data_IF_300566611382
#
_entry.id   IF_300566611382
#
_cell.length_a   1.000
_cell.length_b   1.000
_cell.length_c   1.000
_cell.angle_alpha   90.00
_cell.angle_beta   90.00
_cell.angle_gamma   90.00
#
_symmetry.space_group_name_H-M   'P 1'
#
loop_
_entity.id
_entity.type
_entity.pdbx_description
1 polymer ?
#
# COMPACT_ATOMS: atom_id res chain seq x y z
N UNK A 1 -16.50 79.47 13.11
CA UNK A 1 -16.68 78.34 13.91
C UNK A 1 -16.65 76.71 12.56
N UNK A 2 -15.48 76.31 13.31
CA UNK A 2 -15.01 75.11 12.75
C UNK A 2 -15.52 73.88 12.85
N UNK A 3 -15.86 73.16 12.14
CA UNK A 3 -16.51 71.75 12.09
C UNK A 3 -15.38 71.06 11.37
N UNK A 4 -15.03 70.32 12.31
CA UNK A 4 -13.61 69.18 12.02
C UNK A 4 -14.44 67.55 11.79
N UNK A 5 -14.82 67.28 10.62
CA UNK A 5 -15.44 65.71 10.60
C UNK A 5 -14.48 64.74 10.40
N UNK A 6 -14.69 64.03 11.78
CA UNK A 6 -13.87 62.47 11.72
C UNK A 6 -14.35 61.38 11.07
N UNK A 7 -13.74 61.38 10.07
CA UNK A 7 -14.14 59.66 9.25
C UNK A 7 -13.57 59.01 9.88
N UNK A 8 -14.18 57.95 10.69
CA UNK A 8 -14.11 56.85 11.33
C UNK A 8 -13.97 55.65 10.48
N UNK A 9 -12.57 55.25 9.97
CA UNK A 9 -12.57 54.32 9.50
C UNK A 9 -12.85 52.33 9.86
N UNK A 10 -14.09 51.92 9.19
CA UNK A 10 -13.83 50.59 9.84
C UNK A 10 -12.73 49.72 9.04
N UNK A 11 -11.78 49.21 9.87
CA UNK A 11 -11.01 48.17 9.36
C UNK A 11 -11.73 46.75 9.61
N UNK A 12 -12.14 46.47 8.25
CA UNK A 12 -12.87 44.84 8.04
C UNK A 12 -11.36 44.04 7.90
N UNK A 13 -10.77 43.33 9.20
CA UNK A 13 -10.06 42.17 9.31
C UNK A 13 -11.09 41.02 8.95
N UNK A 14 -10.97 40.99 7.52
CA UNK A 14 -11.03 39.74 7.30
C UNK A 14 -9.92 38.58 7.89
N UNK A 15 -10.54 37.52 8.97
CA UNK A 15 -9.79 36.66 9.37
C UNK A 15 -10.01 35.44 8.17
N UNK A 16 -8.99 34.72 7.97
CA UNK A 16 -9.04 33.82 6.89
C UNK A 16 -9.79 32.61 8.07
N UNK A 17 -11.05 32.06 8.15
CA UNK A 17 -12.02 31.38 8.49
C UNK A 17 -11.31 30.06 8.04
N UNK A 18 -10.52 28.72 8.34
CA UNK A 18 -11.03 27.74 7.66
C UNK A 18 -12.83 27.07 7.78
N UNK A 19 -13.10 27.38 6.83
CA UNK A 19 -14.52 26.75 6.49
C UNK A 19 -14.23 25.72 6.70
N UNK A 20 -15.33 24.82 7.55
CA UNK A 20 -15.27 23.09 6.98
C UNK A 20 -15.59 22.52 6.04
N UNK A 21 -14.88 21.79 5.45
CA UNK A 21 -14.95 20.97 4.35
C UNK A 21 -16.25 20.13 4.02
N UNK A 22 -16.66 19.41 3.14
CA UNK A 22 -16.96 18.20 2.86
C UNK A 22 -17.04 17.78 2.04
N UNK A 23 -17.05 16.41 2.13
CA UNK A 23 -16.21 15.44 0.87
C UNK A 23 -17.49 14.70 0.15
N UNK A 24 -17.12 14.67 -1.30
CA UNK A 24 -18.12 14.32 -1.91
C UNK A 24 -17.89 13.47 -2.75
N UNK A 25 -18.37 12.47 -3.84
CA UNK A 25 -17.40 11.39 -4.68
C UNK A 25 -16.61 11.85 -5.51
N UNK A 26 -16.32 13.05 -5.77
CA UNK A 26 -15.46 13.97 -6.42
C UNK A 26 -13.93 13.79 -5.66
N UNK A 27 -14.27 13.59 -4.42
CA UNK A 27 -12.61 13.64 -3.61
C UNK A 27 -12.16 12.16 -3.01
N UNK A 28 -12.91 11.21 -4.18
CA UNK A 28 -12.69 10.05 -4.07
C UNK A 28 -12.24 9.27 -5.40
N UNK A 29 -11.93 8.33 -5.20
CA UNK A 29 -11.09 7.76 -6.85
C UNK A 29 -12.16 7.25 -7.56
N UNK A 30 -12.49 7.68 -8.68
CA UNK A 30 -13.76 7.47 -9.06
C UNK A 30 -13.06 6.45 -10.63
N UNK A 31 -11.91 6.18 -11.06
CA UNK A 31 -11.84 6.24 -12.58
C UNK A 31 -10.42 5.06 -12.07
N UNK A 32 -9.80 4.20 -13.20
CA UNK A 32 -8.63 3.68 -13.13
C UNK A 32 -7.78 4.88 -12.90
N UNK A 33 -6.38 4.53 -12.17
CA UNK A 33 -5.52 5.67 -11.93
C UNK A 33 -4.69 4.73 -10.84
N UNK A 34 -3.17 5.74 -10.05
CA UNK A 34 -2.55 5.27 -9.29
C UNK A 34 -2.64 6.04 -8.73
N UNK A 35 -2.16 5.98 -6.99
CA UNK A 35 -1.78 6.89 -6.24
C UNK A 35 -0.93 6.37 -4.93
N UNK A 36 0.17 7.33 -4.56
CA UNK A 36 1.32 6.77 -3.65
C UNK A 36 0.84 6.57 -2.05
N UNK A 37 1.63 6.37 -1.35
CA UNK A 37 1.72 6.53 0.18
C UNK A 37 2.90 5.74 0.59
N UNK A 38 3.34 6.58 1.67
CA UNK A 38 4.13 5.70 2.64
C UNK A 38 4.12 5.28 3.76
N UNK A 39 3.89 3.78 4.07
CA UNK A 39 4.37 3.41 5.16
C UNK A 39 5.00 3.99 6.05
N UNK A 40 4.65 4.59 7.92
CA UNK A 40 4.96 5.26 8.62
C UNK A 40 5.38 4.64 9.80
N UNK A 41 6.10 4.83 11.09
CA UNK A 41 6.23 4.68 12.14
C UNK A 41 4.69 4.43 12.75
N UNK A 42 4.57 3.68 14.19
CA UNK A 42 3.05 3.06 14.30
C UNK A 42 3.12 4.05 15.94
N UNK A 43 4.11 4.72 16.33
CA UNK A 43 3.77 5.48 17.36
C UNK A 43 3.23 7.02 17.05
N UNK A 44 1.85 6.95 17.15
CA UNK A 44 1.32 7.98 16.78
C UNK A 44 0.27 8.38 17.73
N UNK A 45 -0.46 9.79 18.21
CA UNK A 45 -1.38 9.71 18.40
C UNK A 45 -2.60 9.70 17.53
N UNK A 46 -3.44 8.97 17.57
CA UNK A 46 -5.00 8.57 16.24
C UNK A 46 -5.88 9.17 17.43
N UNK A 47 -5.97 8.89 19.05
CA UNK A 47 -7.15 9.70 19.91
C UNK A 47 -7.75 10.94 20.11
N UNK A 48 -6.93 12.08 19.95
CA UNK A 48 -6.79 13.08 20.14
C UNK A 48 -7.79 13.88 18.76
N UNK A 49 -9.22 14.16 18.92
CA UNK A 49 -10.24 14.97 17.63
C UNK A 49 -11.43 15.89 18.42
N UNK A 50 -11.91 16.60 17.53
CA UNK A 50 -12.90 17.64 17.64
C UNK A 50 -13.01 18.56 16.65
N UNK A 51 -13.55 19.22 17.00
CA UNK A 51 -13.47 20.66 16.16
C UNK A 51 -12.52 22.14 16.23
N UNK A 52 -12.68 21.93 14.68
CA UNK A 52 -11.19 22.49 14.67
C UNK A 52 -9.63 22.53 15.05
N UNK A 53 -9.37 20.80 15.20
CA UNK A 53 -8.53 20.20 15.74
C UNK A 53 -7.22 20.44 14.76
N UNK A 54 -6.18 21.01 15.10
CA UNK A 54 -4.75 20.48 14.39
C UNK A 54 -3.95 19.40 14.76
N UNK A 55 -4.28 18.65 13.55
CA UNK A 55 -3.17 17.20 13.84
C UNK A 55 -1.65 17.66 13.08
N UNK A 56 -0.74 17.00 14.08
CA UNK A 56 0.13 17.67 13.23
C UNK A 56 1.26 16.10 13.35
N UNK A 57 1.59 15.49 12.28
CA UNK A 57 2.31 14.24 11.98
C UNK A 57 2.71 14.44 10.78
N UNK A 58 3.71 15.85 10.66
CA UNK A 58 5.02 15.76 9.74
C UNK A 58 6.22 15.39 10.38
N UNK A 59 6.40 14.90 11.63
CA UNK A 59 7.47 14.07 12.13
C UNK A 59 7.10 12.74 12.14
N UNK A 60 6.59 12.58 10.99
CA UNK A 60 6.02 10.69 10.49
C UNK A 60 7.43 10.27 9.59
N UNK A 61 8.07 9.20 9.53
CA UNK A 61 9.33 8.84 9.38
C UNK A 61 8.59 7.25 8.10
N UNK A 62 9.27 7.84 7.39
CA UNK A 62 8.84 7.03 6.02
C UNK A 62 9.63 5.64 6.53
N UNK A 63 8.74 4.06 6.07
CA UNK A 63 9.60 3.18 6.60
C UNK A 63 9.30 2.31 5.12
N UNK A 64 8.53 2.72 4.44
CA UNK A 64 8.75 2.12 2.75
C UNK A 64 7.85 2.86 2.14
N UNK A 65 7.81 3.17 0.98
CA UNK A 65 6.70 3.76 -0.03
C UNK A 65 5.96 2.08 -0.90
N UNK A 66 4.71 2.86 -1.14
CA UNK A 66 4.14 1.48 -2.19
C UNK A 66 3.04 2.36 -2.84
N UNK A 67 2.25 1.80 -3.90
CA UNK A 67 1.54 2.55 -4.72
C UNK A 67 -0.04 1.53 -4.76
N UNK A 68 -0.76 2.70 -4.53
CA UNK A 68 -2.86 1.86 -4.43
C UNK A 68 -2.62 1.95 -6.19
N UNK A 69 -3.24 0.89 -6.61
CA UNK A 69 -3.40 0.59 -8.06
C UNK A 69 -4.63 0.35 -8.35
N UNK A 70 -5.84 1.24 -8.70
CA UNK A 70 -7.05 1.62 -9.48
C UNK A 70 -7.25 0.70 -10.71
N UNK A 71 -7.31 -0.50 -10.73
CA UNK A 71 -7.22 -1.11 -12.20
C UNK A 71 -8.80 -0.71 -12.81
N UNK A 72 -8.93 -0.96 -14.23
CA UNK A 72 -9.79 -0.54 -15.21
C UNK A 72 -10.77 -2.40 -15.47
N UNK A 73 -11.61 -2.63 -15.02
CA UNK A 73 -12.71 -3.90 -15.31
C UNK A 73 -12.47 -4.34 -16.81
N UNK A 74 -11.94 -3.34 -17.86
CA UNK A 74 -11.68 -3.76 -19.11
C UNK A 74 -10.45 -4.71 -19.30
N UNK A 75 -9.78 -4.50 -18.80
CA UNK A 75 -9.12 -5.36 -18.58
C UNK A 75 -8.34 -6.74 -17.34
N UNK A 76 -9.66 -7.01 -16.75
CA UNK A 76 -10.08 -8.09 -15.91
C UNK A 76 -10.42 -9.45 -17.23
N UNK A 77 -10.62 -10.50 -16.54
CA UNK A 77 -11.21 -11.86 -16.91
C UNK A 77 -12.33 -11.97 -17.12
N UNK A 78 -12.92 -12.51 -18.14
CA UNK A 78 -14.08 -12.30 -18.87
C UNK A 78 -15.45 -12.42 -17.70
N UNK A 79 -15.16 -13.29 -16.36
CA UNK A 79 -15.76 -13.96 -15.29
C UNK A 79 -16.09 -12.90 -14.36
N UNK A 80 -14.84 -11.72 -14.20
CA UNK A 80 -15.34 -10.93 -13.84
C UNK A 80 -15.76 -9.61 -14.43
N UNK A 81 -15.93 -9.56 -15.43
CA UNK A 81 -16.19 -8.47 -16.45
C UNK A 81 -17.78 -9.09 -16.55
N UNK A 82 -18.31 -10.38 -16.53
CA UNK A 82 -19.37 -10.72 -16.42
C UNK A 82 -20.33 -10.23 -14.94
N UNK A 83 -19.43 -10.07 -13.78
CA UNK A 83 -20.49 -9.78 -12.35
C UNK A 83 -20.30 -8.55 -11.84
N UNK A 84 -19.22 -8.21 -12.66
CA UNK A 84 -18.89 -6.78 -12.53
C UNK A 84 -18.49 -5.48 -13.48
N UNK A 85 -19.05 -5.96 -14.57
CA UNK A 85 -18.47 -4.98 -15.69
C UNK A 85 -19.57 -4.22 -16.46
N UNK A 86 -19.41 -3.66 -17.24
CA UNK A 86 -21.12 -3.00 -18.26
C UNK A 86 -22.11 -3.74 -17.84
N UNK A 87 -22.02 -5.31 -18.14
CA UNK A 87 -23.13 -6.06 -18.32
C UNK A 87 -23.68 -6.54 -17.03
N UNK A 88 -23.03 -6.28 -15.93
CA UNK A 88 -23.28 -6.82 -15.02
C UNK A 88 -24.80 -5.75 -13.81
N UNK A 89 -25.33 -6.67 -13.24
CA UNK A 89 -26.56 -5.71 -12.56
C UNK A 89 -26.11 -4.35 -11.85
N UNK A 90 -27.17 -3.44 -12.67
CA UNK A 90 -26.50 -2.11 -12.20
C UNK A 90 -26.04 -2.07 -10.67
N UNK A 91 -26.47 -2.89 -9.30
CA UNK A 91 -25.80 -2.44 -8.32
C UNK A 91 -24.50 -2.90 -8.12
N UNK A 92 -24.02 -4.14 -9.13
CA UNK A 92 -22.82 -4.48 -8.94
C UNK A 92 -21.79 -3.79 -9.87
N UNK A 93 -22.03 -3.06 -11.00
CA UNK A 93 -21.50 -2.44 -11.92
C UNK A 93 -20.35 -1.51 -11.34
N UNK A 94 -19.02 -2.26 -11.13
CA UNK A 94 -17.94 -1.33 -10.36
C UNK A 94 -17.31 -0.46 -10.99
N UNK A 95 -16.48 1.04 -10.42
CA UNK A 95 -16.03 1.84 -11.55
C UNK A 95 -14.76 1.05 -11.69
N UNK A 96 -14.24 0.50 -10.38
CA UNK A 96 -12.43 -0.16 -10.14
C UNK A 96 -12.35 -1.18 -9.16
N UNK A 97 -11.58 -1.98 -9.82
CA UNK A 97 -10.77 -2.84 -8.74
C UNK A 97 -9.50 -2.81 -8.15
N UNK A 98 -9.35 -3.11 -6.80
CA UNK A 98 -7.79 -2.87 -6.37
C UNK A 98 -7.83 -3.91 -5.47
N UNK A 99 -6.13 -4.04 -5.29
CA UNK A 99 -5.88 -5.09 -4.06
C UNK A 99 -5.93 -5.36 -2.90
N UNK A 100 -7.12 -6.43 -2.24
CA UNK A 100 -6.80 -6.33 -0.84
C UNK A 100 -5.88 -7.44 -0.28
N UNK A 101 -4.82 -6.71 0.15
CA UNK A 101 -3.96 -6.71 1.09
C UNK A 101 -4.10 -7.28 2.51
N UNK A 102 -5.40 -7.03 3.17
CA UNK A 102 -5.80 -6.97 4.48
C UNK A 102 -6.83 -8.64 4.63
N UNK A 103 -7.31 -9.13 3.56
CA UNK A 103 -8.18 -10.51 3.44
C UNK A 103 -7.58 -10.95 4.25
N UNK A 104 -9.00 -11.91 5.30
CA UNK A 104 -8.33 -12.71 6.60
C UNK A 104 -7.98 -14.28 6.23
N UNK A 105 -8.22 -14.84 4.51
CA UNK A 105 -8.10 -16.02 4.59
C UNK A 105 -6.37 -15.92 3.80
N UNK A 106 -5.67 -15.17 3.43
CA UNK A 106 -4.27 -14.42 3.06
C UNK A 106 -3.34 -14.88 4.10
N UNK A 107 -3.90 -15.23 5.54
CA UNK A 107 -3.50 -15.19 6.50
C UNK A 107 -3.07 -16.79 6.91
N UNK A 108 -3.90 -17.57 6.77
CA UNK A 108 -4.07 -18.32 7.19
C UNK A 108 -2.88 -19.43 6.11
N UNK A 109 -2.17 -20.95 7.52
CA UNK A 109 -1.10 -21.19 6.75
C UNK A 109 -1.93 -22.38 5.81
N UNK A 110 -1.03 -22.81 4.56
CA UNK A 110 -1.35 -23.76 3.65
C UNK A 110 -1.08 -24.89 3.99
N UNK A 111 -0.71 -25.17 5.53
CA UNK A 111 -0.87 -27.17 6.20
C UNK A 111 -2.41 -26.88 6.32
N UNK A 112 -3.15 -25.69 6.34
CA UNK A 112 -4.46 -25.72 7.04
C UNK A 112 -5.82 -25.64 6.19
N UNK A 113 -5.49 -24.67 5.62
CA UNK A 113 -6.13 -24.53 3.65
C UNK A 113 -4.54 -24.85 2.63
N UNK A 114 -4.85 -25.73 1.85
CA UNK A 114 -3.94 -26.07 0.82
C UNK A 114 -4.06 -25.43 -0.37
N UNK A 115 -4.62 -23.93 -0.31
CA UNK A 115 -5.24 -23.54 -1.43
C UNK A 115 -3.79 -22.31 -1.59
N UNK A 116 -3.45 -22.42 -2.87
CA UNK A 116 -2.62 -20.88 -2.77
C UNK A 116 -3.56 -19.67 -3.22
N UNK A 117 -3.81 -18.77 -2.87
CA UNK A 117 -4.69 -17.52 -3.36
C UNK A 117 -3.44 -16.82 -4.02
N UNK A 118 -3.37 -16.30 -5.10
CA UNK A 118 -2.51 -15.99 -5.85
C UNK A 118 -2.84 -14.18 -5.10
N UNK A 119 -3.64 -13.59 -5.17
CA UNK A 119 -4.43 -12.19 -5.46
C UNK A 119 -5.62 -12.60 -4.59
N UNK A 120 -6.13 -11.43 -3.87
CA UNK A 120 -7.49 -11.14 -3.57
C UNK A 120 -8.14 -9.44 -4.28
N UNK A 121 -9.30 -9.24 -5.04
CA UNK A 121 -9.24 -7.88 -5.68
C UNK A 121 -10.69 -7.31 -4.47
N UNK A 122 -10.95 -6.17 -4.39
CA UNK A 122 -12.07 -5.43 -3.81
C UNK A 122 -12.70 -5.03 -5.03
N UNK A 123 -13.75 -5.06 -5.57
CA UNK A 123 -14.46 -4.11 -6.68
C UNK A 123 -15.40 -3.35 -6.14
N UNK A 124 -15.22 -1.90 -6.44
CA UNK A 124 -15.60 -0.45 -6.20
C UNK A 124 -16.41 -0.20 -6.73
N UNK A 125 -17.94 0.46 -6.31
CA UNK A 125 -18.89 1.51 -6.70
C UNK A 125 -18.68 3.04 -6.12
N UNK A 126 -18.58 3.67 -6.80
CA UNK A 126 -18.64 5.44 -6.70
C UNK A 126 -19.85 5.92 -7.55
N UNK A 127 -21.21 6.12 -6.14
CA UNK A 127 -22.04 7.27 -6.82
C UNK A 127 -21.40 8.36 -5.85
N UNK A 128 -22.96 9.47 -6.45
CA UNK A 128 -22.82 10.83 -5.88
C UNK A 128 -23.34 10.44 -4.38
N UNK A 129 -23.93 9.52 -3.79
CA UNK A 129 -24.64 8.99 -2.83
C UNK A 129 -23.80 8.59 -2.13
N UNK A 130 -22.74 7.63 -2.43
CA UNK A 130 -21.96 6.34 -1.70
C UNK A 130 -21.09 5.94 -2.58
N UNK A 131 -19.83 5.15 -1.79
CA UNK A 131 -19.10 4.67 -2.53
C UNK A 131 -19.01 3.11 -1.29
N UNK A 132 -19.24 2.39 -2.22
CA UNK A 132 -19.55 0.62 -2.07
C UNK A 132 -18.88 -0.10 -2.28
N UNK A 133 -18.71 -1.14 -1.52
CA UNK A 133 -17.63 -2.48 -2.05
C UNK A 133 -18.33 -3.58 -2.39
N UNK A 134 -18.67 -4.20 -3.87
CA UNK A 134 -20.27 -4.83 -4.15
C UNK A 134 -19.42 -6.06 -4.30
N UNK A 135 -18.35 -6.84 -4.03
CA UNK A 135 -17.84 -8.10 -4.38
C UNK A 135 -16.68 -8.09 -4.20
N UNK A 136 -15.96 -9.72 -4.46
CA UNK A 136 -14.41 -9.81 -4.40
C UNK A 136 -14.43 -10.02 -5.65
N UNK A 137 -12.98 -10.25 -6.03
CA UNK A 137 -12.25 -11.25 -6.66
C UNK A 137 -11.24 -11.69 -6.40
N UNK A 138 -11.20 -13.68 -6.81
CA UNK A 138 -10.04 -14.17 -5.88
C UNK A 138 -9.35 -15.07 -6.88
N UNK A 139 -8.19 -14.95 -7.47
CA UNK A 139 -7.20 -14.84 -7.96
C UNK A 139 -6.75 -16.76 -7.74
N UNK A 140 -6.73 -17.79 -8.32
CA UNK A 140 -6.31 -19.28 -7.94
C UNK A 140 -6.22 -19.78 -9.39
N UNK A 141 -4.52 -20.34 -9.01
CA UNK A 141 -4.00 -20.70 -10.50
C UNK A 141 -3.95 -20.13 -11.54
N UNK A 142 -3.97 -18.69 -11.25
CA UNK A 142 -3.57 -17.22 -12.87
C UNK A 142 -5.14 -17.18 -13.15
N UNK A 143 -6.42 -18.05 -12.45
CA UNK A 143 -7.57 -17.52 -12.66
C UNK A 143 -8.61 -16.51 -11.91
N UNK A 144 -9.18 -15.95 -11.96
CA UNK A 144 -9.88 -14.86 -11.28
C UNK A 144 -11.70 -15.38 -11.13
N UNK A 145 -12.08 -15.69 -10.23
CA UNK A 145 -13.56 -15.70 -10.10
C UNK A 145 -14.06 -14.90 -9.13
N UNK A 146 -14.72 -14.50 -9.39
CA UNK A 146 -15.74 -13.32 -9.11
C UNK A 146 -16.56 -13.62 -7.72
N UNK A 147 -16.81 -13.17 -6.44
CA UNK A 147 -17.54 -13.13 -5.69
C UNK A 147 -18.02 -11.97 -5.20
N UNK A 148 -19.42 -11.67 -6.07
CA UNK A 148 -20.50 -10.95 -5.15
C UNK A 148 -20.95 -10.85 -4.00
N UNK A 149 -21.22 -9.57 -3.66
CA UNK A 149 -21.88 -9.86 -1.81
C UNK A 149 -22.81 -10.02 -2.19
N UNK A 150 -23.71 -10.67 -1.30
CA UNK A 150 -25.44 -10.92 -1.54
C UNK A 150 -25.52 -9.80 -0.52
N UNK A 151 -25.13 -9.13 0.33
CA UNK A 151 -25.47 -7.66 0.86
C UNK A 151 -23.88 -6.83 0.64
N UNK A 152 -24.23 -5.91 0.12
CA UNK A 152 -23.46 -4.97 -0.60
C UNK A 152 -22.92 -4.03 0.64
N UNK A 153 -21.30 -4.18 1.03
CA UNK A 153 -20.77 -3.34 1.83
C UNK A 153 -21.20 -1.84 1.48
N UNK A 154 -21.79 -0.37 1.94
CA UNK A 154 -20.90 0.67 2.23
C UNK A 154 -20.06 1.00 2.59
N UNK A 155 -18.88 1.81 2.51
CA UNK A 155 -17.63 2.20 2.84
C UNK A 155 -18.22 3.49 3.22
N UNK A 156 -18.22 4.50 2.72
CA UNK A 156 -18.82 6.03 3.19
C UNK A 156 -20.32 6.10 2.55
N UNK A 157 -21.35 7.16 2.91
CA UNK A 157 -22.14 7.69 3.04
C UNK A 157 -22.18 9.30 2.64
N UNK A 158 -22.30 9.35 1.36
CA UNK A 158 -22.17 11.11 0.62
C UNK A 158 -22.92 11.52 0.45
N UNK A 159 -22.90 13.00 0.77
CA UNK A 159 -21.86 14.05 1.14
C UNK A 159 -21.28 13.49 2.44
N UNK A 160 -20.16 13.80 3.36
CA UNK A 160 -19.96 13.60 4.65
C UNK A 160 -19.44 15.00 5.46
N UNK A 161 -19.49 15.49 6.26
CA UNK A 161 -19.84 16.67 7.25
C UNK A 161 -19.50 16.28 8.69
N UNK A 162 -18.76 17.24 8.95
CA UNK A 162 -18.54 16.78 10.82
C UNK A 162 -19.84 16.43 11.50
N UNK A 163 -19.70 15.09 12.02
CA UNK A 163 -20.92 14.77 13.00
C UNK A 163 -21.70 13.46 12.16
N UNK A 164 -21.67 13.35 11.02
CA UNK A 164 -22.26 12.14 10.09
C UNK A 164 -21.77 11.49 11.20
N UNK A 165 -22.47 10.43 10.86
CA UNK A 165 -22.46 8.53 11.48
C UNK A 165 -23.57 7.95 10.34
N UNK A 166 -22.61 6.82 9.88
CA UNK A 166 -23.51 5.43 9.08
C UNK A 166 -23.10 4.15 9.89
N UNK A 167 -24.15 3.22 9.60
CA UNK A 167 -23.96 2.12 9.70
C UNK A 167 -23.96 0.98 8.37
N UNK A 168 -23.38 0.07 7.63
CA UNK A 168 -23.33 -0.94 7.09
C UNK A 168 -23.06 -2.33 7.48
N UNK A 169 -23.72 -2.88 6.85
CA UNK A 169 -23.35 -4.45 7.04
C UNK A 169 -22.88 -5.09 5.40
N UNK A 170 -22.07 -5.98 5.49
CA UNK A 170 -21.91 -7.00 4.31
C UNK A 170 -21.70 -8.31 4.39
N UNK A 171 -22.18 -9.12 4.20
CA UNK A 171 -22.51 -10.53 3.27
C UNK A 171 -21.71 -10.97 2.43
N UNK A 172 -21.01 -11.96 2.53
CA UNK A 172 -20.13 -12.75 1.07
C UNK A 172 -19.88 -14.07 1.52
N UNK A 173 -20.55 -14.92 0.24
CA UNK A 173 -20.19 -16.61 0.21
C UNK A 173 -18.86 -16.70 -0.76
N UNK A 174 -18.22 -17.46 -0.24
CA UNK A 174 -16.76 -17.90 -0.94
C UNK A 174 -17.45 -19.60 -1.18
N UNK A 175 -17.35 -19.65 -2.54
CA UNK A 175 -17.25 -21.20 -2.82
C UNK A 175 -16.60 -21.49 -3.53
N UNK A 176 -15.43 -22.16 -3.45
CA UNK A 176 -13.99 -22.37 -4.30
C UNK A 176 -14.45 -23.80 -5.12
N UNK A 177 -15.86 -24.06 -5.17
CA UNK A 177 -15.78 -25.44 -5.75
C UNK A 177 -16.22 -25.47 -7.16
N UNK A 178 -15.62 -26.15 -8.49
CA UNK A 178 -15.07 -27.36 -8.03
C UNK A 178 -13.57 -27.21 -7.77
N UNK A 179 -13.14 -25.99 -7.81
CA UNK A 179 -11.77 -25.92 -7.91
C UNK A 179 -11.06 -26.13 -6.32
N UNK A 180 -11.40 -25.67 -5.39
CA UNK A 180 -10.96 -26.60 -3.96
C UNK A 180 -12.47 -26.78 -3.61
N UNK A 181 -12.23 -28.29 -2.80
CA UNK A 181 -13.58 -27.99 -2.06
C UNK A 181 -13.38 -27.22 -0.22
N UNK A 182 -13.53 -26.07 -0.55
CA UNK A 182 -13.50 -25.20 0.95
C UNK A 182 -14.68 -24.39 0.52
N UNK A 183 -15.09 -23.73 1.67
CA UNK A 183 -16.35 -22.43 2.06
C UNK A 183 -15.86 -21.43 2.50
N UNK A 184 -16.08 -20.17 1.96
CA UNK A 184 -15.79 -19.61 3.31
C UNK A 184 -16.92 -18.62 3.57
N UNK A 185 -17.52 -17.74 4.58
CA UNK A 185 -18.33 -16.75 5.30
C UNK A 185 -18.06 -15.71 5.30
N UNK A 186 -18.06 -14.47 5.38
CA UNK A 186 -17.70 -13.24 5.55
C UNK A 186 -18.75 -12.54 5.89
N UNK A 187 -19.15 -12.12 7.20
CA UNK A 187 -19.98 -11.59 7.65
C UNK A 187 -19.54 -9.95 8.30
N UNK A 188 -19.35 -8.94 7.89
CA UNK A 188 -18.97 -7.45 8.18
C UNK A 188 -20.20 -6.53 8.70
N UNK A 189 -20.05 -6.00 9.98
CA UNK A 189 -20.18 -4.49 10.94
C UNK A 189 -19.47 -3.47 10.53
N UNK A 190 -20.09 -2.40 9.80
CA UNK A 190 -19.19 -1.65 9.53
C UNK A 190 -19.70 -0.09 10.21
N UNK A 191 -19.19 0.51 10.95
CA UNK A 191 -19.66 1.83 11.80
C UNK A 191 -18.27 2.71 10.82
N UNK A 192 -19.28 4.20 11.22
CA UNK A 192 -18.14 5.15 11.08
C UNK A 192 -18.80 6.30 11.25
N UNK A 193 -17.95 7.47 11.92
CA UNK A 193 -18.09 8.70 12.26
C UNK A 193 -17.53 9.58 11.61
N UNK A 194 -18.04 10.71 11.24
CA UNK A 194 -16.80 11.98 11.27
C UNK A 194 -16.72 12.75 12.48
N UNK A 195 -15.53 12.47 12.90
CA UNK A 195 -15.58 12.71 14.89
C UNK A 195 -14.70 13.96 14.88
N UNK A 196 -14.06 14.67 13.95
CA UNK A 196 -13.43 15.59 13.67
C UNK A 196 -13.17 16.57 12.65
N UNK A 197 -13.09 17.81 12.69
CA UNK A 197 -12.53 18.46 11.56
C UNK A 197 -11.36 19.49 12.07
N UNK A 198 -10.51 20.32 11.00
CA UNK A 198 -9.96 20.97 11.05
C UNK A 198 -8.45 20.61 10.44
N UNK A 199 -7.36 21.09 10.41
CA UNK A 199 -6.22 21.06 9.60
C UNK A 199 -5.16 19.91 10.17
N UNK A 200 -4.49 18.89 9.06
CA UNK A 200 -3.66 17.93 9.34
C UNK A 200 -2.71 18.64 8.69
N UNK A 201 -1.31 18.33 9.23
CA UNK A 201 0.20 18.48 8.44
C UNK A 201 0.74 17.20 9.10
N UNK A 202 1.43 16.45 7.98
CA UNK A 202 2.36 15.09 7.03
C UNK A 202 3.36 15.49 6.70
N UNK A 203 4.61 14.74 6.26
CA UNK A 203 5.33 15.15 5.59
C UNK A 203 5.10 15.42 4.22
N UNK A 204 3.87 15.52 3.47
CA UNK A 204 3.32 15.37 2.12
C UNK A 204 2.55 16.77 1.92
N UNK A 205 2.05 17.55 3.11
CA UNK A 205 1.88 19.07 3.06
C UNK A 205 0.52 18.94 4.27
N UNK A 206 0.54 20.29 4.37
CA UNK A 206 -0.93 20.65 5.53
C UNK A 206 -2.10 20.84 4.68
N UNK A 207 -2.86 20.31 5.13
CA UNK A 207 -4.44 20.48 4.61
C UNK A 207 -5.59 21.31 5.54
N UNK A 208 -6.55 21.24 5.30
CA UNK A 208 -8.25 21.21 5.77
C UNK A 208 -8.32 19.87 5.87
N UNK A 209 -8.72 19.25 6.85
CA UNK A 209 -9.51 18.18 6.93
C UNK A 209 -10.61 17.32 7.16
N UNK A 210 -11.26 16.61 7.12
CA UNK A 210 -12.45 15.63 8.35
C UNK A 210 -11.53 14.21 8.44
N UNK A 211 -11.91 14.06 9.76
CA UNK A 211 -11.37 13.24 10.18
C UNK A 211 -12.68 11.95 10.31
N UNK A 212 -12.48 11.05 9.67
CA UNK A 212 -13.73 9.73 9.57
C UNK A 212 -13.23 8.58 10.36
N UNK A 213 -13.31 7.76 11.66
CA UNK A 213 -13.50 6.74 12.29
C UNK A 213 -14.40 5.66 11.59
N UNK A 214 -13.55 5.03 11.64
CA UNK A 214 -14.43 3.48 11.31
C UNK A 214 -14.07 2.60 12.13
N UNK A 215 -15.44 1.83 12.36
CA UNK A 215 -14.90 0.52 13.55
C UNK A 215 -15.26 -0.61 12.82
N UNK A 216 -14.67 -1.64 12.58
CA UNK A 216 -15.42 -3.25 11.51
C UNK A 216 -15.12 -4.52 12.82
N UNK A 217 -16.22 -4.70 12.51
CA UNK A 217 -16.39 -5.92 13.25
C UNK A 217 -16.77 -6.68 12.05
N UNK A 218 -16.05 -8.20 12.18
CA UNK A 218 -15.87 -8.90 11.57
C UNK A 218 -16.17 -10.52 12.04
N UNK A 219 -17.08 -11.14 11.53
CA UNK A 219 -17.49 -12.38 11.91
C UNK A 219 -17.03 -13.44 10.56
N UNK A 220 -16.03 -14.23 10.56
CA UNK A 220 -15.76 -14.99 9.15
C UNK A 220 -15.86 -16.46 9.73
N UNK A 221 -16.44 -17.14 8.78
CA UNK A 221 -16.28 -18.59 9.05
C UNK A 221 -16.09 -19.48 7.78
N UNK A 222 -14.88 -20.47 8.18
CA UNK A 222 -14.74 -21.35 6.79
C UNK A 222 -14.90 -22.84 6.90
N UNK A 223 -15.25 -23.13 6.10
CA UNK A 223 -16.06 -24.67 5.81
C UNK A 223 -14.55 -25.52 5.26
N UNK A 224 -14.22 -26.35 6.23
CA UNK A 224 -13.36 -27.61 6.00
C UNK A 224 -13.38 -29.03 6.12
N UNK A 225 -13.15 -29.80 5.18
CA UNK A 225 -13.26 -31.07 5.15
C UNK A 225 -11.35 -31.76 5.81
N UNK A 226 -11.27 -32.42 6.89
CA UNK A 226 -10.03 -32.51 7.46
C UNK A 226 -10.17 -34.31 7.10
N UNK A 227 -9.75 -34.54 6.29
CA UNK A 227 -8.80 -36.34 6.17
C UNK A 227 -10.08 -36.84 5.84
N UNK A 228 -11.16 -36.69 4.96
CA UNK A 228 -11.96 -37.59 4.49
C UNK A 228 -13.62 -37.99 6.00
N UNK A 229 -13.04 -36.45 7.12
CA UNK A 229 -14.15 -36.67 8.05
C UNK A 229 -15.25 -35.55 6.86
N UNK A 230 -16.38 -35.42 7.59
CA UNK A 230 -17.70 -34.80 7.03
C UNK A 230 -17.11 -33.29 7.44
N UNK A 231 -17.30 -31.98 6.90
CA UNK A 231 -16.53 -31.17 6.83
C UNK A 231 -17.53 -30.44 7.54
N UNK A 232 -16.75 -29.60 8.99
CA UNK A 232 -17.78 -28.47 9.77
C UNK A 232 -17.04 -27.20 9.54
N UNK A 233 -17.78 -26.12 10.11
CA UNK A 233 -17.73 -24.68 9.87
C UNK A 233 -16.80 -24.40 10.97
N UNK A 234 -16.00 -23.66 11.17
CA UNK A 234 -15.29 -22.85 12.28
C UNK A 234 -15.34 -21.80 11.74
N UNK A 235 -15.42 -20.66 13.24
CA UNK A 235 -15.45 -19.40 12.86
C UNK A 235 -14.15 -19.24 13.18
N UNK A 236 -13.98 -17.74 12.95
CA UNK A 236 -12.22 -17.14 12.66
C UNK A 236 -12.46 -16.11 13.95
N UNK A 237 -11.64 -15.99 14.89
CA UNK A 237 -11.83 -15.27 16.03
C UNK A 237 -10.87 -13.54 15.41
N UNK A 238 -11.35 -12.97 15.00
CA UNK A 238 -11.17 -11.56 14.30
C UNK A 238 -10.93 -10.53 15.16
N UNK A 239 -9.75 -9.90 15.64
CA UNK A 239 -9.58 -8.94 16.53
C UNK A 239 -10.84 -7.66 16.02
N UNK A 240 -11.54 -6.82 16.74
CA UNK A 240 -12.64 -5.63 16.05
C UNK A 240 -11.36 -4.58 15.70
N UNK A 241 -11.66 -3.96 13.89
CA UNK A 241 -10.08 -3.20 13.49
C UNK A 241 -10.77 -1.94 13.13
N UNK A 242 -10.26 -1.14 14.03
CA UNK A 242 -10.46 0.74 13.66
C UNK A 242 -9.67 1.00 12.65
N UNK A 243 -10.16 2.25 12.07
CA UNK A 243 -9.92 2.92 10.63
C UNK A 243 -9.76 4.38 11.04
N UNK A 244 -8.89 4.92 11.37
CA UNK A 244 -8.69 6.74 11.31
C UNK A 244 -8.15 6.92 9.86
N UNK A 245 -8.99 8.01 9.22
CA UNK A 245 -8.68 8.51 7.79
C UNK A 245 -8.83 10.16 8.09
N UNK A 246 -7.63 10.83 7.86
CA UNK A 246 -7.66 12.48 7.18
C UNK A 246 -8.37 12.64 6.07
N UNK A 247 -9.07 13.37 5.42
CA UNK A 247 -10.02 13.37 3.90
C UNK A 247 -9.98 14.94 4.18
N UNK A 248 -9.00 15.10 2.67
CA UNK A 248 -9.30 16.59 2.39
C UNK A 248 -9.94 16.23 0.99
N UNK A 249 -10.34 17.80 0.18
CA UNK A 249 -10.67 17.44 -0.72
C UNK A 249 -9.77 17.37 -2.13
N UNK A 250 -10.36 16.57 -3.08
CA UNK A 250 -9.64 16.53 -4.37
C UNK A 250 -8.33 15.71 -3.64
N UNK A 251 -8.00 14.56 -3.38
CA UNK A 251 -7.07 13.62 -3.03
C UNK A 251 -7.50 12.40 -3.09
N UNK A 252 -8.24 11.67 -4.35
CA UNK A 252 -8.20 10.10 -4.24
C UNK A 252 -8.29 9.48 -2.98
N UNK A 253 -7.36 9.34 -2.03
CA UNK A 253 -7.12 8.48 -0.80
C UNK A 253 -7.16 9.34 0.21
N UNK A 254 -6.92 9.16 1.35
CA UNK A 254 -6.74 9.44 2.32
C UNK A 254 -5.58 10.37 2.43
N UNK A 255 -5.23 11.73 3.46
CA UNK A 255 -4.08 12.40 3.49
C UNK A 255 -3.55 11.17 4.24
N UNK A 256 -4.15 10.70 5.63
CA UNK A 256 -3.12 10.00 6.76
C UNK A 256 -4.34 8.86 7.16
N UNK A 257 -3.84 7.71 6.82
CA UNK A 257 -4.66 6.34 7.46
C UNK A 257 -3.76 5.56 8.63
N UNK A 258 -4.40 5.75 9.67
CA UNK A 258 -3.83 5.29 11.01
C UNK A 258 -5.20 3.59 10.82
N UNK A 259 -5.17 2.53 10.82
CA UNK A 259 -5.63 1.31 11.82
C UNK A 259 -4.91 0.81 12.69
N UNK A 260 -5.52 0.52 13.89
CA UNK A 260 -6.06 -0.34 14.79
C UNK A 260 -6.22 -1.77 15.21
N UNK A 261 -5.64 -2.45 15.69
CA UNK A 261 -6.88 -3.67 16.53
C UNK A 261 -7.07 -3.29 18.38
N UNK A 262 -8.23 -3.96 18.69
CA UNK A 262 -8.86 -3.74 19.58
C UNK A 262 -8.78 -5.41 19.99
N UNK A 263 -8.35 -5.66 21.50
CA UNK A 263 -7.71 -7.04 21.84
C UNK A 263 -8.45 -5.91 22.98
N UNK A 264 -9.57 -7.10 23.87
CA UNK A 264 -9.61 -6.45 25.40
C UNK A 264 -10.21 -5.16 25.79
N UNK A 265 -10.65 -4.08 24.34
CA UNK A 265 -10.81 -2.73 25.30
C UNK A 265 -9.56 -2.35 25.14
N UNK A 266 -8.25 -2.32 24.46
CA UNK A 266 -7.26 -2.21 24.49
C UNK A 266 -6.90 -1.70 22.78
N UNK A 267 -6.53 -0.76 21.76
CA UNK A 267 -6.34 -0.70 20.76
C UNK A 267 -4.56 -0.13 20.61
N UNK A 268 -4.35 -1.18 19.69
CA UNK A 268 -3.12 -1.22 19.23
C UNK A 268 -2.53 -0.97 17.95
N UNK A 269 -2.22 0.23 17.58
CA UNK A 269 -1.36 0.60 16.10
C UNK A 269 -1.24 -0.76 15.65
N UNK A 270 -1.82 -0.86 14.07
CA UNK A 270 -0.54 -2.29 13.33
C UNK A 270 -0.69 -1.50 12.19
N UNK A 271 -0.89 -0.02 11.93
CA UNK A 271 -0.65 0.58 10.49
C UNK A 271 -0.78 1.78 10.46
N UNK A 272 -0.07 2.55 9.98
CA UNK A 272 0.08 3.67 10.28
C UNK A 272 -0.01 3.86 8.37
N UNK A 273 -0.56 5.21 7.41
CA UNK A 273 -0.24 5.30 6.30
C UNK A 273 -0.11 6.78 5.51
N UNK A 274 0.76 7.78 5.09
CA UNK A 274 -0.22 8.96 4.71
C UNK A 274 0.27 8.68 3.41
N UNK A 275 -0.36 9.35 2.65
CA UNK A 275 -0.62 9.92 1.06
C UNK A 275 0.53 10.81 0.69
N UNK A 276 1.55 10.19 -0.11
CA UNK A 276 3.24 10.70 -0.67
C UNK A 276 3.33 11.00 -2.33
N UNK A 277 3.82 11.28 -2.39
CA UNK A 277 4.34 11.69 -4.01
C UNK A 277 4.87 10.69 -4.39
N UNK A 278 5.25 10.38 -5.38
CA UNK A 278 6.62 9.46 -6.02
C UNK A 278 7.94 10.22 -5.43
N UNK A 279 8.61 9.04 -4.34
CA UNK A 279 9.91 9.16 -3.83
C UNK A 279 10.62 9.34 -5.21
N UNK A 280 10.76 10.15 -6.45
CA UNK A 280 12.03 10.34 -7.11
C UNK A 280 13.05 10.97 -5.91
N UNK A 281 13.48 9.89 -5.05
CA UNK A 281 14.65 9.65 -4.15
C UNK A 281 15.40 9.62 -5.65
N UNK A 282 16.17 10.92 -6.17
CA UNK A 282 17.57 10.33 -5.57
C UNK A 282 17.98 10.02 -4.56
N UNK A 283 17.33 8.53 -3.88
CA UNK A 283 18.41 7.98 -3.55
C UNK A 283 19.78 7.89 -4.57
N UNK A 284 20.78 9.00 -4.36
CA UNK A 284 22.15 8.32 -3.95
C UNK A 284 21.59 7.34 -3.47
N UNK A 285 20.96 6.08 -3.99
CA UNK A 285 21.14 4.90 -3.14
C UNK A 285 23.05 4.79 -3.36
N UNK A 286 23.25 5.15 -1.75
CA UNK A 286 24.40 5.80 -1.28
C UNK A 286 25.66 5.04 -2.41
N UNK A 287 26.26 5.32 -3.63
CA UNK A 287 26.98 4.50 -4.81
C UNK A 287 27.42 3.70 -4.18
N UNK A 288 27.11 2.44 -4.05
CA UNK A 288 27.39 1.04 -3.72
C UNK A 288 28.93 1.28 -2.86
N UNK A 289 28.70 0.86 -1.91
CA UNK A 289 30.09 0.97 -1.07
C UNK A 289 31.24 1.04 -2.08
N UNK A 290 32.08 1.86 -2.75
CA UNK A 290 32.75 1.94 -3.39
C UNK A 290 33.50 0.58 -3.84
N UNK A 291 32.83 -0.03 -5.12
CA UNK A 291 33.72 -1.15 -5.20
C UNK A 291 35.32 -0.55 -6.05
N UNK A 292 36.45 -0.79 -4.88
CA UNK A 292 37.49 -0.27 -5.35
C UNK A 292 38.04 -1.95 -5.42
N UNK A 293 39.20 -2.26 -6.40
CA UNK A 293 40.77 -3.00 -6.67
C UNK A 293 41.58 -2.39 -5.80
N UNK A 294 42.21 -2.81 -5.80
CA UNK A 294 43.67 -2.05 -5.19
C UNK A 294 44.81 -3.81 -4.42
N UNK A 295 45.63 -3.20 -4.96
CA UNK A 295 46.34 -2.41 -5.72
C UNK A 295 45.91 -2.78 -6.97
N UNK A 296 46.29 -1.34 -7.88
CA UNK A 296 46.32 -1.52 -9.43
C UNK A 296 47.14 -0.03 -9.65
N UNK A 297 48.50 -0.10 -10.27
CA UNK A 297 48.78 -1.61 -10.96
C UNK A 297 49.34 -2.58 -9.63
N UNK A 298 49.54 -3.46 -10.38
CA UNK A 298 49.80 -4.54 -9.41
C UNK A 298 50.95 -5.59 -9.80
N UNK A 299 51.87 -6.23 -9.38
CA UNK A 299 52.34 -7.61 -9.45
C UNK A 299 52.56 -8.73 -9.08
N UNK A 300 52.29 -9.15 -7.78
CA UNK A 300 51.84 -10.45 -7.17
C UNK A 300 50.42 -10.48 -7.08
N UNK A 301 49.48 -9.07 -6.74
CA UNK A 301 48.16 -10.10 -6.62
C UNK A 301 47.43 -8.33 -6.17
N UNK A 302 45.92 -8.75 -6.45
CA UNK A 302 45.00 -7.47 -5.94
C UNK A 302 44.20 -7.86 -4.57
N UNK A 303 43.47 -7.32 -4.15
CA UNK A 303 42.38 -7.28 -2.49
C UNK A 303 40.79 -6.89 -3.76
N UNK A 304 40.15 -7.19 -3.11
CA UNK A 304 38.58 -6.68 -3.74
C UNK A 304 38.41 -5.57 -2.46
N UNK A 305 37.72 -4.62 -2.28
CA UNK A 305 36.76 -4.17 -0.73
C UNK A 305 36.09 -5.02 -0.61
N UNK A 306 35.32 -5.92 -1.24
CA UNK A 306 34.61 -6.97 -1.11
C UNK A 306 34.36 -8.14 -1.79
N UNK A 307 33.75 -9.58 -1.23
CA UNK A 307 33.88 -10.47 -1.96
C UNK A 307 33.07 -10.48 -3.03
N UNK A 308 33.90 -11.36 -4.49
CA UNK A 308 33.21 -10.98 -5.65
C UNK A 308 32.81 -12.66 -6.16
N UNK A 309 31.62 -12.53 -6.08
CA UNK A 309 30.62 -14.12 -6.87
C UNK A 309 31.45 -14.98 -7.96
N UNK A 310 31.93 -13.42 -9.06
CA UNK A 310 32.06 -14.20 -10.00
C UNK A 310 33.42 -13.31 -10.72
N UNK A 311 34.87 -13.54 -11.01
CA UNK A 311 35.34 -13.19 -11.79
C UNK A 311 35.92 -13.58 -13.18
N UNK A 312 36.00 -12.70 -14.18
CA UNK A 312 36.72 -13.33 -15.46
C UNK A 312 38.02 -12.14 -15.81
N UNK A 313 39.24 -12.33 -15.92
CA UNK A 313 40.33 -11.58 -16.33
C UNK A 313 40.66 -11.92 -18.18
N UNK A 314 40.52 -10.93 -18.45
CA UNK A 314 40.89 -11.16 -20.50
C UNK A 314 41.89 -9.86 -20.30
N UNK A 315 42.97 -11.07 -21.42
CA UNK A 315 43.84 -9.67 -21.98
C UNK A 315 43.66 -9.01 -23.42
N UNK A 316 44.31 -8.07 -23.77
CA UNK A 316 44.02 -7.37 -24.81
C UNK A 316 43.63 -7.51 -26.05
N UNK A 317 43.69 -9.14 -26.10
CA UNK A 317 43.15 -9.62 -27.27
C UNK A 317 41.56 -9.92 -26.79
N UNK A 318 41.20 -10.05 -25.70
CA UNK A 318 39.97 -10.34 -25.52
C UNK A 318 39.73 -11.66 -25.29
N UNK A 319 40.80 -12.36 -25.08
CA UNK A 319 41.28 -14.22 -24.71
C UNK A 319 40.82 -14.27 -22.65
N UNK A 320 40.34 -14.80 -22.23
CA UNK A 320 40.29 -15.45 -21.22
C UNK A 320 41.37 -15.53 -20.44
N UNK A 321 42.35 -15.04 -19.75
CA UNK A 321 43.00 -15.70 -19.13
C UNK A 321 42.90 -16.80 -17.79
N UNK A 322 42.02 -15.88 -16.83
CA UNK A 322 41.96 -16.12 -15.46
C UNK A 322 40.25 -16.42 -15.19
N UNK A 323 39.71 -17.41 -14.81
CA UNK A 323 38.43 -17.20 -14.21
C UNK A 323 38.60 -17.82 -12.34
N UNK A 324 38.08 -17.17 -11.90
CA UNK A 324 37.68 -17.03 -9.97
C UNK A 324 36.29 -16.98 -9.74
N UNK A 325 35.98 -17.89 -8.89
CA UNK A 325 34.75 -17.76 -8.39
C UNK A 325 34.27 -17.00 -6.54
N UNK A 326 33.94 -16.51 -5.90
CA UNK A 326 33.72 -16.32 -4.19
C UNK A 326 35.11 -16.18 -3.76
N UNK A 327 35.54 -14.96 -4.13
CA UNK A 327 36.69 -14.53 -3.52
C UNK A 327 37.12 -12.90 -3.40
N UNK A 328 37.82 -12.68 -2.21
CA UNK A 328 38.25 -10.97 -2.33
C UNK A 328 39.79 -11.49 -2.45
N UNK A 329 40.57 -11.92 -2.90
CA UNK A 329 41.89 -12.02 -3.46
C UNK A 329 42.09 -12.53 -4.73
N UNK A 330 42.93 -11.88 -5.75
CA UNK A 330 43.14 -12.54 -7.02
C UNK A 330 44.49 -12.10 -6.72
N UNK A 331 45.48 -13.69 -6.98
CA UNK A 331 47.31 -13.78 -7.30
C UNK A 331 47.25 -13.48 -8.92
N UNK A 332 48.21 -12.55 -9.04
CA UNK A 332 48.28 -12.32 -10.76
C UNK A 332 49.97 -12.66 -11.03
N UNK A 333 50.65 -13.30 -10.09
CA UNK A 333 52.22 -12.95 -10.07
C UNK A 333 52.66 -13.91 -11.33
N UNK A 334 51.95 -15.34 -11.79
CA UNK A 334 52.53 -15.42 -13.34
C UNK A 334 52.34 -15.47 -14.17
N UNK A 335 51.00 -13.88 -14.45
CA UNK A 335 50.71 -13.29 -15.41
C UNK A 335 51.68 -12.17 -16.17
N UNK A 336 51.92 -12.22 -17.50
CA UNK A 336 52.76 -11.45 -17.93
C UNK A 336 52.44 -10.24 -17.95
N UNK A 337 53.37 -9.21 -17.39
CA UNK A 337 53.28 -7.82 -16.95
C UNK A 337 52.31 -7.10 -18.66
N UNK A 338 51.33 -6.47 -18.17
CA UNK A 338 50.70 -5.49 -19.18
C UNK A 338 49.03 -5.22 -18.65
N UNK A 339 48.28 -4.84 -19.73
CA UNK A 339 46.91 -4.49 -19.46
C UNK A 339 45.93 -5.37 -19.93
N UNK A 340 45.03 -5.72 -18.21
CA UNK A 340 44.02 -6.67 -18.79
C UNK A 340 42.57 -5.90 -18.02
N UNK A 341 41.83 -6.36 -18.67
CA UNK A 341 40.26 -6.41 -18.54
C UNK A 341 39.76 -7.03 -17.99
N UNK A 342 39.75 -6.57 -16.08
CA UNK A 342 39.03 -7.26 -15.05
C UNK A 342 37.08 -7.11 -15.28
N UNK A 343 36.65 -7.82 -15.12
CA UNK A 343 35.05 -8.58 -15.14
C UNK A 343 34.77 -9.06 -14.04
N UNK A 344 33.68 -8.45 -12.71
CA UNK A 344 33.91 -9.08 -11.75
C UNK A 344 32.18 -9.15 -11.21
N UNK A 345 31.10 -9.69 -10.44
CA UNK A 345 30.58 -10.05 -10.35
C UNK A 345 30.02 -10.13 -9.11
N UNK A 346 29.39 -9.03 -8.42
CA UNK A 346 29.01 -8.63 -7.03
C UNK A 346 27.31 -8.57 -6.75
N UNK A 347 27.02 -9.23 -6.17
CA UNK A 347 25.25 -9.64 -5.66
C UNK A 347 24.57 -8.98 -6.69
N UNK A 348 24.55 -9.93 -8.28
CA UNK A 348 24.04 -9.78 -9.03
C UNK A 348 24.67 -8.74 -10.05
N UNK A 349 25.05 -7.49 -9.92
CA UNK A 349 26.03 -6.87 -10.40
C UNK A 349 27.37 -7.18 -11.21
N UNK A 350 27.36 -6.59 -12.93
CA UNK A 350 28.83 -6.93 -13.06
C UNK A 350 29.17 -5.77 -13.36
N UNK A 351 30.71 -5.20 -12.91
CA UNK A 351 31.70 -4.31 -12.83
C UNK A 351 32.69 -4.62 -13.93
N UNK A 352 33.40 -3.97 -14.70
CA UNK A 352 34.52 -3.94 -15.55
C UNK A 352 35.45 -3.26 -14.80
N UNK A 353 36.68 -3.19 -14.70
CA UNK A 353 37.83 -2.80 -14.23
C UNK A 353 39.11 -2.78 -14.83
N UNK A 354 39.72 -1.91 -15.31
CA UNK A 354 40.76 -2.14 -16.22
C UNK A 354 42.23 -2.21 -15.03
N UNK A 355 42.71 -3.86 -14.91
CA UNK A 355 43.60 -4.35 -14.09
C UNK A 355 45.32 -3.95 -15.02
N UNK A 356 46.24 -3.06 -13.88
CA UNK A 356 47.59 -3.09 -14.79
C UNK A 356 48.75 -3.94 -13.81
N UNK A 357 49.35 -4.73 -14.90
CA UNK A 357 50.07 -5.38 -13.76
C UNK A 357 51.90 -5.31 -14.38
N UNK A 358 52.26 -5.48 -13.57
CA UNK A 358 53.85 -4.37 -13.56
C UNK A 358 54.72 -5.44 -13.65
#
# INVERSE_FOLDING_TARGET
MKSTLTLLGILFISGVSSAQISLTSSDFQSSPGAEYYSSANTNVDFTSTGANYTWDFSNLNEVSQDTINYNSLTQASLFIQAAYGIFAPPAYQANYFQENTDFTLSNIPSTVLPINIDRVDNFIKVENTQIAKVGYGISVQGQAIPFPSDTIERLYKLPLNYGDVDSSRAYTSFDLNPIYDAQLRQYIQHYSEVDGYGNISTPYGSFPCLRIHHRIVELDSVYISLNGAAGAWYELPLPTKHIYEWWTNNEDIAILRIETTENFGIQTVSKTEYKDNISVGTEEASPFTEFYIYPNPTRDGLFFSHQVRHLTLRNTAGQIVLTKDFTTYLNVSKLPTGAYLLEVEIDGETKQERLLIQ
#
